data_IF_083097065182
#
_entry.id   IF_083097065182
#
_cell.length_a   1.000
_cell.length_b   1.000
_cell.length_c   1.000
_cell.angle_alpha   90.00
_cell.angle_beta   90.00
_cell.angle_gamma   90.00
#
_symmetry.space_group_name_H-M   'P 1'
#
loop_
_entity.id
_entity.type
_entity.pdbx_description
1 polymer ?
#
# COMPACT_ATOMS: atom_id res chain seq x y z
N UNK A 1 14.57 -6.90 6.30
CA UNK A 1 13.75 -7.66 5.69
C UNK A 1 13.78 -6.46 4.37
N UNK A 2 13.51 -6.47 3.52
CA UNK A 2 13.36 -5.10 1.83
C UNK A 2 12.27 -6.04 1.62
N UNK A 3 11.49 -5.03 0.89
CA UNK A 3 10.24 -5.43 0.77
C UNK A 3 10.80 -5.60 -1.19
N UNK A 4 10.61 -6.44 -1.79
CA UNK A 4 10.72 -6.57 -3.20
C UNK A 4 9.95 -5.87 -4.19
N UNK A 5 11.00 -5.68 -5.23
CA UNK A 5 10.29 -4.11 -6.38
C UNK A 5 9.02 -4.95 -6.53
N UNK A 6 8.80 -5.99 -7.20
CA UNK A 6 6.92 -6.79 -7.55
C UNK A 6 6.43 -6.42 -6.03
N UNK A 7 6.63 -6.49 -5.05
CA UNK A 7 5.51 -6.15 -3.56
C UNK A 7 5.49 -4.62 -3.63
N UNK A 8 6.77 -3.46 -4.04
CA UNK A 8 6.84 -2.39 -3.80
C UNK A 8 5.37 -2.08 -4.76
N UNK A 9 5.81 -2.67 -6.11
CA UNK A 9 5.01 -2.18 -7.03
C UNK A 9 3.37 -2.40 -7.13
N UNK A 10 3.33 -3.44 -6.73
CA UNK A 10 1.97 -4.14 -6.24
C UNK A 10 1.24 -3.25 -5.52
N UNK A 11 1.68 -2.82 -4.52
CA UNK A 11 1.26 -1.90 -3.42
C UNK A 11 0.79 -0.21 -3.88
N UNK A 12 1.94 0.04 -5.36
CA UNK A 12 1.71 1.63 -5.42
C UNK A 12 0.54 0.99 -6.75
N UNK A 13 0.28 0.44 -7.57
CA UNK A 13 -0.94 0.27 -8.67
C UNK A 13 -1.81 -0.15 -7.23
N UNK A 14 -2.42 -0.64 -6.89
CA UNK A 14 -3.10 -1.11 -5.81
C UNK A 14 -3.67 -0.11 -5.11
N UNK A 15 -2.68 1.39 -4.73
CA UNK A 15 -3.04 2.89 -4.27
C UNK A 15 -3.73 3.61 -4.78
N UNK A 16 -2.82 3.68 -6.79
CA UNK A 16 -3.03 4.22 -7.71
C UNK A 16 -4.72 3.76 -8.25
N UNK A 17 -5.00 2.91 -8.21
CA UNK A 17 -6.81 2.15 -8.15
C UNK A 17 -7.39 2.89 -7.58
N UNK A 18 -7.14 2.34 -6.38
CA UNK A 18 -7.82 3.24 -5.08
C UNK A 18 -7.92 4.67 -5.67
N UNK A 19 -7.23 5.54 -5.43
CA UNK A 19 -7.25 7.25 -5.41
C UNK A 19 -7.96 7.52 -6.81
N UNK A 20 -7.66 6.42 -8.45
CA UNK A 20 -8.52 6.70 -9.04
C UNK A 20 -9.93 6.36 -8.97
N UNK A 21 -10.37 5.67 -8.19
CA UNK A 21 -11.67 5.34 -7.43
C UNK A 21 -12.24 6.71 -7.00
N UNK A 22 -11.41 6.97 -6.38
CA UNK A 22 -11.89 8.50 -5.08
C UNK A 22 -11.81 9.43 -6.25
N UNK A 23 -10.92 10.19 -7.62
CA UNK A 23 -10.80 10.87 -7.60
C UNK A 23 -12.40 10.68 -9.41
N UNK A 24 -12.89 9.50 -8.76
CA UNK A 24 -14.35 9.59 -10.04
C UNK A 24 -13.98 9.05 -11.67
N UNK A 25 -12.38 8.27 -11.42
CA UNK A 25 -11.57 7.71 -12.65
C UNK A 25 -12.02 5.97 -12.61
N UNK A 26 -12.93 5.80 -13.28
CA UNK A 26 -13.57 4.29 -13.06
C UNK A 26 -12.35 3.11 -13.53
N UNK A 27 -11.29 3.50 -14.49
CA UNK A 27 -10.23 2.49 -14.93
C UNK A 27 -8.93 3.53 -15.48
N UNK A 28 -8.27 2.25 -14.72
CA UNK A 28 -6.70 3.34 -15.26
C UNK A 28 -6.08 2.14 -16.37
N UNK A 29 -5.37 3.21 -17.48
CA UNK A 29 -4.25 1.63 -18.33
C UNK A 29 -3.41 0.97 -17.50
N UNK A 30 -2.55 0.04 -17.84
CA UNK A 30 -1.24 0.19 -17.67
C UNK A 30 -0.17 0.76 -17.82
N UNK A 31 -0.61 1.40 -19.00
CA UNK A 31 0.44 2.38 -19.80
C UNK A 31 0.86 3.49 -18.45
N UNK A 32 -0.39 3.96 -17.92
CA UNK A 32 -0.65 5.07 -17.41
C UNK A 32 -0.47 4.43 -15.70
N UNK A 33 -0.45 3.09 -15.48
CA UNK A 33 0.03 2.72 -14.49
C UNK A 33 1.65 2.80 -14.20
N UNK A 34 2.26 1.95 -15.71
CA UNK A 34 3.35 2.06 -15.34
C UNK A 34 4.17 3.47 -15.39
N UNK A 35 3.69 4.88 -16.20
CA UNK A 35 4.05 5.89 -16.40
C UNK A 35 4.14 6.53 -14.80
N UNK A 36 3.18 6.40 -14.19
CA UNK A 36 2.60 6.86 -12.54
C UNK A 36 4.17 6.44 -11.97
N UNK A 37 4.75 5.11 -11.98
CA UNK A 37 5.11 4.47 -10.97
C UNK A 37 7.12 4.39 -11.77
N UNK A 38 7.22 5.18 -13.07
CA UNK A 38 8.65 4.94 -13.85
C UNK A 38 9.16 3.54 -13.61
N UNK A 39 7.70 3.09 -14.26
CA UNK A 39 8.30 1.22 -14.75
C UNK A 39 8.35 0.61 -16.30
N UNK A 40 8.94 -0.24 -16.38
CA UNK A 40 8.64 -0.74 -17.82
C UNK A 40 7.48 -1.47 -18.02
N UNK A 41 6.69 -0.95 -19.14
CA UNK A 41 4.99 -1.80 -18.94
C UNK A 41 5.07 -3.54 -18.80
N UNK A 42 5.83 -4.17 -19.58
CA UNK A 42 6.10 -5.52 -19.17
C UNK A 42 5.77 -6.25 -17.82
N UNK A 43 6.80 -5.26 -17.41
CA UNK A 43 6.85 -5.60 -16.01
C UNK A 43 5.21 -5.08 -14.83
N UNK A 44 5.11 -4.40 -15.31
CA UNK A 44 3.80 -3.69 -15.04
C UNK A 44 2.24 -4.64 -14.95
N UNK A 45 2.28 -5.24 -16.07
CA UNK A 45 1.41 -6.01 -16.73
C UNK A 45 1.50 -7.75 -16.30
N UNK A 46 2.83 -7.74 -16.08
CA UNK A 46 3.37 -8.99 -14.97
C UNK A 46 2.27 -9.07 -13.63
N UNK A 47 2.77 -7.66 -13.19
CA UNK A 47 2.08 -7.62 -11.51
C UNK A 47 0.46 -7.57 -11.80
N UNK A 48 0.07 -6.55 -12.78
CA UNK A 48 -1.20 -6.74 -12.88
C UNK A 48 -2.17 -7.67 -13.24
N UNK A 49 -1.33 -9.13 -13.73
CA UNK A 49 -1.66 -10.21 -13.98
C UNK A 49 -2.35 -10.91 -12.73
N UNK A 50 -0.98 -10.68 -11.82
CA UNK A 50 -0.64 -12.05 -10.58
C UNK A 50 -1.73 -11.65 -9.80
N UNK A 51 -2.30 -9.57 -9.81
CA UNK A 51 -2.87 -9.18 -8.58
C UNK A 51 -4.86 -9.72 -9.52
N UNK A 52 -4.92 -9.79 -10.61
CA UNK A 52 -6.36 -10.15 -11.28
C UNK A 52 -6.82 -11.19 -10.83
N UNK A 53 -5.58 -12.65 -11.21
CA UNK A 53 -5.57 -13.98 -10.89
C UNK A 53 -5.73 -14.27 -9.12
N UNK A 54 -5.30 -13.02 -8.40
CA UNK A 54 -5.65 -13.47 -6.93
C UNK A 54 -6.62 -12.64 -6.79
N UNK A 55 -7.76 -12.01 -7.70
CA UNK A 55 -9.03 -10.94 -7.65
C UNK A 55 -8.77 -9.81 -6.90
N UNK A 56 -7.89 -9.16 -6.50
CA UNK A 56 -7.34 -7.92 -6.25
C UNK A 56 -7.88 -6.53 -7.23
N UNK A 57 -7.63 -6.65 -8.24
CA UNK A 57 -7.77 -6.17 -9.56
C UNK A 57 -8.69 -6.97 -10.58
N UNK A 58 -9.63 -6.10 -11.42
CA UNK A 58 -10.34 -7.03 -12.82
C UNK A 58 -10.03 -5.78 -13.24
N UNK A 59 -9.93 -6.25 -14.74
CA UNK A 59 -9.64 -5.85 -16.21
C UNK A 59 -11.38 -5.58 -16.96
N UNK A 60 -11.08 -4.32 -17.73
CA UNK A 60 -12.27 -3.96 -18.90
C UNK A 60 -11.76 -3.48 -19.81
N UNK A 61 -11.85 -4.56 -20.92
CA UNK A 61 -11.46 -5.26 -22.40
C UNK A 61 -12.34 -3.78 -23.57
N UNK A 62 -11.34 -3.36 -24.35
CA UNK A 62 -12.18 -2.24 -25.01
C UNK A 62 -11.42 -1.21 -25.19
N UNK A 63 -11.72 -0.37 -26.08
CA UNK A 63 -10.97 1.47 -26.45
C UNK A 63 -10.61 2.29 -25.00
N UNK A 64 -11.51 2.19 -24.04
CA UNK A 64 -11.51 2.60 -22.65
C UNK A 64 -11.31 1.20 -21.85
N UNK A 65 -10.40 0.85 -22.28
CA UNK A 65 -10.40 -0.51 -21.25
C UNK A 65 -9.20 -0.41 -20.18
N UNK A 66 -9.18 -1.41 -19.24
CA UNK A 66 -7.82 -0.45 -18.43
C UNK A 66 -8.05 -1.41 -17.09
N UNK A 67 -7.58 -1.52 -15.78
CA UNK A 67 -7.75 -1.79 -14.36
C UNK A 67 -8.27 -1.04 -13.35
N UNK A 68 -9.23 -1.54 -12.77
CA UNK A 68 -10.19 -1.63 -11.57
C UNK A 68 -9.55 -2.23 -10.37
N UNK A 69 -10.11 -1.44 -9.38
CA UNK A 69 -10.02 -3.00 -7.85
C UNK A 69 -11.08 -3.44 -7.98
N UNK A 70 -10.70 -4.84 -7.90
CA UNK A 70 -12.54 -5.91 -8.13
C UNK A 70 -13.05 -5.96 -6.87
N UNK A 71 -12.46 -5.92 -5.74
CA UNK A 71 -13.17 -5.64 -4.22
C UNK A 71 -12.84 -3.87 -4.27
N UNK A 72 -14.11 -3.69 -2.92
CA UNK A 72 -13.62 -2.29 -2.50
C UNK A 72 -12.55 -2.30 -1.43
N UNK A 73 -12.08 -1.05 -1.18
CA UNK A 73 -10.25 -0.65 -1.12
C UNK A 73 -10.26 -0.78 0.59
N UNK A 74 -11.11 -0.59 1.27
CA UNK A 74 -11.46 -1.22 2.72
C UNK A 74 -11.07 -2.83 2.96
N UNK A 75 -11.69 -3.47 2.29
CA UNK A 75 -11.93 -4.66 1.71
C UNK A 75 -9.98 -5.51 1.00
N UNK A 76 -9.22 -4.69 0.64
CA UNK A 76 -7.74 -4.81 0.79
C UNK A 76 -6.70 -4.72 1.48
N UNK A 77 -6.28 -5.81 2.90
CA UNK A 77 -5.33 -5.39 3.32
C UNK A 77 -3.78 -5.08 2.63
N UNK A 78 -3.06 -4.54 3.43
CA UNK A 78 -1.53 -4.12 2.84
C UNK A 78 -1.09 -5.07 3.48
N UNK A 79 -1.09 -5.88 4.17
CA UNK A 79 -0.15 -7.09 4.68
C UNK A 79 -0.69 -8.12 3.78
N UNK A 80 -1.85 -8.54 3.28
CA UNK A 80 -2.27 -9.44 2.57
C UNK A 80 -1.75 -9.45 1.20
N UNK A 81 -1.42 -8.11 0.76
CA UNK A 81 -0.90 -7.39 -0.57
C UNK A 81 0.97 -8.33 -0.70
N UNK A 82 1.39 -7.60 0.29
CA UNK A 82 2.45 -8.17 0.68
C UNK A 82 3.29 -10.06 0.49
N UNK A 83 2.35 -10.71 1.35
CA UNK A 83 2.55 -11.60 1.63
C UNK A 83 2.14 -12.51 0.05
N UNK A 84 1.27 -11.82 -0.86
CA UNK A 84 0.82 -12.21 -1.76
C UNK A 84 1.92 -11.90 -2.93
N UNK A 85 2.77 -11.20 -3.19
CA UNK A 85 3.53 -10.90 -3.81
C UNK A 85 4.71 -11.45 -3.53
N UNK A 86 5.45 -11.64 -2.01
CA UNK A 86 6.63 -11.75 -1.81
C UNK A 86 6.65 -13.19 -1.27
N UNK A 87 5.51 -13.89 -0.59
CA UNK A 87 5.24 -15.05 -0.12
C UNK A 87 6.20 -15.06 1.48
N UNK A 88 7.11 -14.69 1.38
CA UNK A 88 7.91 -13.86 2.89
C UNK A 88 7.61 -13.20 3.64
N UNK A 89 7.46 -12.53 4.82
CA UNK A 89 7.15 -11.59 5.71
C UNK A 89 8.95 -11.53 6.84
N UNK A 90 9.06 -12.61 6.91
CA UNK A 90 10.03 -12.93 7.11
C UNK A 90 11.65 -13.01 6.89
N UNK A 91 12.54 -12.54 8.45
CA UNK A 91 14.25 -11.68 7.78
C UNK A 91 14.98 -13.03 7.08
N UNK A 92 14.42 -13.97 8.51
CA UNK A 92 15.25 -15.42 8.19
C UNK A 92 14.34 -16.48 7.67
N UNK A 93 14.62 -17.39 6.61
CA UNK A 93 14.10 -18.95 6.27
C UNK A 93 13.52 -19.45 7.06
N UNK A 94 13.85 -19.88 8.35
CA UNK A 94 13.82 -20.27 9.33
C UNK A 94 12.25 -19.97 10.52
N UNK A 95 12.68 -18.65 10.30
CA UNK A 95 11.56 -17.50 10.69
C UNK A 95 10.35 -17.66 9.74
N UNK A 96 9.95 -17.72 8.71
CA UNK A 96 9.12 -17.84 7.94
C UNK A 96 7.92 -18.91 8.12
N UNK A 97 6.42 -18.42 8.31
CA UNK A 97 5.05 -19.27 8.02
C UNK A 97 5.12 -19.78 6.86
N UNK A 98 5.24 -18.79 5.87
CA UNK A 98 4.51 -18.85 4.34
C UNK A 98 5.67 -19.40 3.08
N UNK A 99 6.68 -19.61 4.16
CA UNK A 99 7.95 -19.93 3.19
C UNK A 99 9.44 -20.33 3.93
N UNK A 100 8.88 -21.25 4.93
CA UNK A 100 9.89 -21.57 5.86
C UNK A 100 10.88 -23.05 5.16
N UNK A 101 12.19 -22.76 5.30
CA UNK A 101 12.83 -23.60 5.23
C UNK A 101 14.29 -23.45 6.25
N UNK A 102 14.68 -24.56 6.36
CA UNK A 102 16.01 -24.49 7.50
C UNK A 102 16.65 -23.80 8.01
N UNK A 103 17.53 -23.53 8.86
CA UNK A 103 18.76 -22.63 8.68
C UNK A 103 19.79 -23.88 8.88
N UNK A 104 21.19 -23.20 8.59
CA UNK A 104 22.58 -24.01 8.31
C UNK A 104 22.67 -24.08 10.03
N UNK A 105 21.96 -23.93 10.94
CA UNK A 105 22.17 -24.30 12.35
C UNK A 105 22.04 -25.65 12.83
N UNK A 106 22.54 -26.10 13.62
CA UNK A 106 22.79 -27.61 14.60
C UNK A 106 21.36 -27.92 15.23
N UNK A 107 20.93 -26.67 16.01
CA UNK A 107 19.91 -26.78 16.73
C UNK A 107 18.71 -25.66 16.35
N UNK A 108 17.92 -25.74 15.85
CA UNK A 108 16.40 -25.01 15.68
C UNK A 108 15.52 -24.95 16.72
N UNK A 109 15.20 -25.44 18.06
CA UNK A 109 14.26 -25.86 18.56
C UNK A 109 14.99 -24.66 19.65
N UNK A 110 16.32 -24.74 19.78
CA UNK A 110 17.15 -23.93 20.77
C UNK A 110 17.68 -22.84 20.34
N UNK A 111 17.33 -22.02 19.20
CA UNK A 111 18.03 -21.08 17.98
C UNK A 111 17.55 -19.60 18.91
N UNK A 112 17.99 -19.23 19.70
CA UNK A 112 17.10 -17.98 20.50
C UNK A 112 17.46 -16.74 18.73
N UNK A 113 18.34 -16.73 17.91
CA UNK A 113 18.28 -15.68 17.03
C UNK A 113 16.73 -16.54 16.01
N UNK A 114 16.40 -17.24 16.08
CA UNK A 114 15.42 -17.93 15.53
C UNK A 114 14.12 -17.47 16.17
N UNK A 115 14.13 -17.29 17.64
CA UNK A 115 12.97 -16.87 18.25
C UNK A 115 13.22 -15.44 18.26
N UNK A 116 14.15 -14.70 18.55
CA UNK A 116 14.06 -13.31 18.14
C UNK A 116 13.56 -12.74 16.63
N UNK A 117 13.97 -13.58 15.39
CA UNK A 117 13.27 -13.30 14.61
C UNK A 117 12.11 -13.48 13.84
N UNK A 118 11.29 -14.52 14.61
CA UNK A 118 9.83 -14.47 14.96
C UNK A 118 8.80 -13.19 15.36
N UNK A 119 10.15 -12.67 16.48
CA UNK A 119 9.44 -12.02 16.88
C UNK A 119 9.53 -10.66 16.16
N UNK A 120 10.25 -9.93 15.38
CA UNK A 120 10.49 -9.30 14.47
C UNK A 120 9.42 -9.57 12.90
N UNK A 121 9.54 -10.54 12.49
CA UNK A 121 8.57 -11.07 11.69
C UNK A 121 7.02 -10.65 12.12
N UNK A 122 6.72 -11.12 13.41
CA UNK A 122 5.43 -11.05 13.84
C UNK A 122 4.85 -9.31 14.22
N UNK A 123 5.98 -8.66 14.45
CA UNK A 123 6.16 -7.31 15.25
C UNK A 123 5.74 -6.21 13.32
N UNK A 124 6.44 -7.13 12.37
CA UNK A 124 6.19 -6.44 11.34
C UNK A 124 4.78 -6.91 10.24
N UNK A 125 4.65 -7.84 10.36
CA UNK A 125 2.63 -8.52 9.73
C UNK A 125 1.70 -7.60 10.61
N UNK A 126 1.60 -7.65 11.93
CA UNK A 126 1.21 -6.96 12.68
C UNK A 126 0.59 -5.58 12.42
N UNK A 127 1.74 -4.87 12.21
CA UNK A 127 1.86 -3.83 11.60
C UNK A 127 1.13 -3.49 10.06
N UNK A 128 1.51 -4.14 9.34
CA UNK A 128 0.95 -4.16 7.87
C UNK A 128 -0.61 -4.81 7.90
N UNK A 129 -0.98 -5.73 8.78
CA UNK A 129 -2.12 -6.34 8.64
C UNK A 129 -3.29 -5.43 9.51
N UNK A 130 -2.92 -4.47 9.84
CA UNK A 130 -3.85 -2.93 10.42
C UNK A 130 -4.25 -2.02 9.49
N UNK A 131 -3.44 -2.21 8.20
CA UNK A 131 -4.01 -1.50 7.13
C UNK A 131 -4.61 -1.77 6.17
N UNK A 132 -5.72 -1.21 5.75
CA UNK A 132 -6.15 -1.24 4.15
C UNK A 132 -5.87 -0.37 3.23
N UNK A 133 -5.90 -0.71 1.94
CA UNK A 133 -5.65 0.12 0.68
C UNK A 133 -6.63 1.16 1.07
N UNK A 134 -7.58 1.55 1.45
CA UNK A 134 -8.61 2.65 1.51
C UNK A 134 -7.81 3.54 2.48
N UNK A 135 -7.32 2.95 3.65
CA UNK A 135 -7.34 4.23 5.19
C UNK A 135 -5.56 4.62 4.08
N UNK A 136 -4.90 4.17 3.71
CA UNK A 136 -3.59 4.28 2.95
C UNK A 136 -4.05 5.77 1.48
N UNK A 137 -5.25 5.29 1.26
CA UNK A 137 -5.39 6.54 0.00
C UNK A 137 -5.88 7.63 0.66
N UNK A 138 -6.86 7.23 1.64
CA UNK A 138 -7.30 8.40 2.25
C UNK A 138 -6.59 9.60 2.72
N UNK A 139 -5.69 8.78 3.58
CA UNK A 139 -4.28 9.51 4.38
C UNK A 139 -3.42 10.27 2.88
N UNK A 140 -3.31 9.56 1.94
CA UNK A 140 -2.66 10.00 0.99
C UNK A 140 -3.06 11.07 0.63
N UNK A 141 -4.56 11.29 0.05
CA UNK A 141 -5.23 12.20 -0.35
C UNK A 141 -5.78 13.46 0.29
N UNK A 142 -5.78 13.07 1.64
CA UNK A 142 -5.29 14.05 2.86
C UNK A 142 -4.27 14.74 3.12
N UNK A 143 -3.08 14.21 2.61
CA UNK A 143 -1.87 15.20 2.53
C UNK A 143 -1.88 15.66 1.35
N UNK A 144 -2.47 14.99 0.29
CA UNK A 144 -2.55 16.07 -0.77
C UNK A 144 -2.79 17.11 -1.30
N UNK A 145 -4.18 16.97 -0.67
CA UNK A 145 -5.17 18.41 -0.32
C UNK A 145 -4.74 19.57 0.80
N UNK A 146 -4.00 18.56 1.53
CA UNK A 146 -3.34 20.15 2.71
C UNK A 146 -2.12 20.58 1.75
N UNK A 147 -1.53 20.05 1.32
CA UNK A 147 -0.08 20.71 0.33
C UNK A 147 -0.45 21.41 -0.75
N UNK A 148 -1.93 21.45 -1.57
CA UNK A 148 -2.85 21.78 -3.13
C UNK A 148 -1.90 20.82 -4.24
N UNK A 149 -1.44 19.62 -3.48
CA UNK A 149 -1.06 19.05 -4.82
C UNK A 149 -2.11 18.25 -5.31
N UNK A 150 -2.34 18.35 -6.59
CA UNK A 150 -3.68 17.86 -7.54
C UNK A 150 -3.56 15.84 -7.80
N UNK A 151 -4.51 15.06 -7.56
CA UNK A 151 -4.30 13.93 -6.86
C UNK A 151 -4.34 13.25 -8.28
N UNK A 152 -2.77 12.28 -8.56
CA UNK A 152 -2.98 11.72 -9.90
C UNK A 152 -3.89 11.34 -10.41
N UNK A 153 -4.65 10.82 -12.09
CA UNK A 153 -5.77 10.49 -12.54
C UNK A 153 -7.28 11.45 -12.58
N UNK A 154 -7.12 12.52 -11.83
CA UNK A 154 -7.88 13.55 -11.52
C UNK A 154 -8.89 13.99 -13.04
N UNK A 155 -9.70 14.18 -12.95
CA UNK A 155 -10.37 14.92 -14.53
C UNK A 155 -9.89 16.13 -14.81
N UNK A 156 -9.79 15.86 -15.91
CA UNK A 156 -8.83 17.18 -16.77
C UNK A 156 -9.64 18.93 -16.57
N UNK A 157 -9.95 18.97 -15.42
CA UNK A 157 -10.41 20.40 -15.14
C UNK A 157 -9.28 21.17 -14.58
N UNK A 158 -8.85 21.83 -14.81
CA UNK A 158 -7.48 22.69 -14.48
C UNK A 158 -5.92 22.57 -14.53
N UNK A 159 -5.30 22.92 -16.00
CA UNK A 159 -4.17 23.16 -15.73
C UNK A 159 -2.56 22.38 -15.43
N UNK A 160 -2.63 21.25 -16.40
CA UNK A 160 -0.95 20.31 -16.10
C UNK A 160 0.21 21.51 -16.00
N UNK A 161 0.35 21.52 -14.30
CA UNK A 161 1.66 21.75 -13.88
C UNK A 161 2.17 20.55 -13.07
N UNK A 162 3.33 20.02 -13.61
CA UNK A 162 3.58 18.59 -12.87
C UNK A 162 4.25 19.19 -11.98
N UNK A 163 4.05 19.06 -10.30
CA UNK A 163 4.37 19.59 -9.58
C UNK A 163 5.76 18.82 -9.08
N UNK A 164 6.97 19.98 -9.10
CA UNK A 164 7.88 19.63 -8.88
C UNK A 164 7.88 19.03 -7.25
N UNK A 165 8.36 17.85 -7.38
CA UNK A 165 7.95 17.09 -6.38
C UNK A 165 9.25 16.93 -5.50
N UNK A 166 9.23 17.60 -4.06
CA UNK A 166 10.07 18.41 -3.21
C UNK A 166 11.08 17.41 -2.40
N UNK A 167 12.22 17.33 -2.98
CA UNK A 167 13.35 16.23 -2.81
C UNK A 167 13.77 16.19 -1.50
N UNK A 168 12.39 16.49 -0.80
CA UNK A 168 12.85 16.09 1.22
C UNK A 168 13.02 14.58 1.29
N UNK A 169 14.05 14.48 2.09
CA UNK A 169 14.43 12.93 2.70
C UNK A 169 12.88 12.47 3.03
N UNK A 170 11.91 11.45 3.17
CA UNK A 170 11.39 10.96 3.95
C UNK A 170 11.60 11.22 5.75
N UNK A 171 10.74 11.67 6.04
CA UNK A 171 10.91 12.08 7.68
C UNK A 171 10.17 10.69 8.43
N UNK A 172 11.03 10.29 9.38
CA UNK A 172 10.09 8.85 10.86
C UNK A 172 9.12 9.77 10.61
N UNK A 173 8.68 10.97 11.52
CA UNK A 173 7.83 11.26 11.29
C UNK A 173 6.22 11.73 10.50
N UNK A 174 6.65 11.48 9.10
CA UNK A 174 6.08 11.87 8.35
C UNK A 174 5.07 9.73 8.30
N UNK A 175 5.50 8.57 9.30
CA UNK A 175 4.68 7.31 9.22
C UNK A 175 3.26 7.50 9.49
N UNK A 176 2.89 6.64 8.89
CA UNK A 176 1.66 6.96 8.93
C UNK A 176 0.88 6.75 10.61
N UNK A 177 1.67 6.61 11.53
CA UNK A 177 1.01 6.37 12.79
C UNK A 177 1.17 7.73 13.40
N UNK A 178 2.12 8.54 12.84
CA UNK A 178 2.67 9.98 13.30
C UNK A 178 0.84 10.45 13.01
N UNK A 179 0.21 10.27 11.92
CA UNK A 179 -0.85 11.23 10.96
C UNK A 179 -2.04 10.72 12.05
N UNK A 180 -2.43 9.78 12.03
CA UNK A 180 -3.54 8.76 12.93
C UNK A 180 -3.37 9.89 14.62
N UNK A 181 -2.47 10.36 15.38
CA UNK A 181 -2.94 10.64 16.26
C UNK A 181 -3.77 12.17 16.26
N UNK A 182 -3.36 12.81 15.61
CA UNK A 182 -3.94 14.03 15.04
C UNK A 182 -5.26 13.85 14.86
N UNK A 183 -5.62 12.68 13.87
CA UNK A 183 -7.00 11.98 13.84
C UNK A 183 -7.90 12.01 14.89
N UNK A 184 -7.64 11.23 16.07
CA UNK A 184 -8.11 11.03 17.25
C UNK A 184 -8.51 12.39 18.06
N UNK A 185 -7.81 13.43 17.81
CA UNK A 185 -7.79 14.92 18.94
C UNK A 185 -9.09 15.76 18.04
N UNK A 186 -9.30 15.42 16.35
CA UNK A 186 -10.29 16.04 16.06
C UNK A 186 -11.39 15.64 16.20
N UNK A 187 -12.19 15.83 17.57
CA UNK A 187 -13.54 15.74 17.70
C UNK A 187 -14.04 16.66 18.39
N UNK A 188 -14.77 17.53 17.64
CA UNK A 188 -15.39 18.79 18.43
C UNK A 188 -16.99 18.29 18.59
N UNK A 189 -16.70 17.71 19.96
CA UNK A 189 -18.28 17.67 20.91
C UNK A 189 -17.71 17.29 21.83
N UNK A 190 -16.88 17.62 23.12
CA UNK A 190 -16.74 17.67 24.56
C UNK A 190 -16.34 19.12 25.48
N UNK A 191 -17.61 19.93 25.43
CA UNK A 191 -17.93 21.27 25.59
C UNK A 191 -19.14 21.01 26.72
N UNK A 192 -19.74 20.20 26.44
CA UNK A 192 -21.28 20.06 27.38
C UNK A 192 -21.98 19.34 28.16
N UNK A 193 -21.03 18.64 28.90
CA UNK A 193 -21.50 17.92 29.81
C UNK A 193 -20.95 18.44 31.20
N UNK A 194 -20.27 19.93 31.22
CA UNK A 194 -20.15 19.91 32.66
C UNK A 194 -21.62 21.16 33.36
N UNK A 195 -22.79 20.88 32.67
CA UNK A 195 -23.59 22.00 33.40
C UNK A 195 -25.35 21.10 33.57
N UNK A 196 -25.37 20.08 34.17
CA UNK A 196 -26.58 19.84 34.40
C UNK A 196 -26.12 19.21 36.27
#
# INVERSE_FOLDING_TARGET
MNLSKKSEYALRATINLGIAAEVGRGTVSGAELAEANRLPLKFVERILQELRDAGIVETMRGKFGGYALAKPADQIGVGELVRLMDGRLAPLCCASENAYQPCTCPDEDHCGLRMVMIDVRNAIANILDRYSIAQVVEVTLRKMRRDGIVPPFAPANNSSEKPDSPKRRADPADGFLAGLSQLATSNPNQDDIDKL
#
